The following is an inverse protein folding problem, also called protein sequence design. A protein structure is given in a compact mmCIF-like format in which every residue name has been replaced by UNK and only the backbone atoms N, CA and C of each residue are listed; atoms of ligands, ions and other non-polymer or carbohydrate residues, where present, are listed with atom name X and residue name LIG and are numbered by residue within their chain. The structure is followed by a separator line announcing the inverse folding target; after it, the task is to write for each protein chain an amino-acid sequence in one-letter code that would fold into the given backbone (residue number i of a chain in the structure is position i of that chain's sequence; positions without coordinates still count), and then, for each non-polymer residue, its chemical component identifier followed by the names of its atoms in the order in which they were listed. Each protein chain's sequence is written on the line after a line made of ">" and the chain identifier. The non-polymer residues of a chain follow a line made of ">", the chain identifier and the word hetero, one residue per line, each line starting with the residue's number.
data_IF_615931624641
#
_entry.id   IF_615931624641
#
_cell.length_a   1.000
_cell.length_b   1.000
_cell.length_c   1.000
_cell.angle_alpha   90.00
_cell.angle_beta   90.00
_cell.angle_gamma   90.00
#
_symmetry.space_group_name_H-M   'P 1'
#
loop_
_entity.id
_entity.type
_entity.pdbx_description
1 polymer ?
#
# COMPACT_ATOMS: atom_id res chain seq x y z
N UNK A 1 -41.69 3.35 -39.64
CA UNK A 1 -40.41 2.40 -39.70
C UNK A 1 -38.92 2.57 -40.01
N UNK A 2 -38.78 4.51 -40.58
CA UNK A 2 -37.54 4.57 -40.56
C UNK A 2 -36.71 5.48 -40.00
N UNK A 3 -37.28 6.42 -38.87
CA UNK A 3 -36.78 6.77 -37.55
C UNK A 3 -36.17 5.90 -36.59
N UNK A 4 -36.92 4.75 -36.16
CA UNK A 4 -36.40 3.99 -35.59
C UNK A 4 -35.03 3.46 -35.30
N UNK A 5 -34.21 3.32 -36.97
CA UNK A 5 -33.18 2.95 -36.94
C UNK A 5 -31.60 4.10 -37.34
N UNK A 6 -32.28 5.32 -36.79
CA UNK A 6 -31.44 6.05 -36.77
C UNK A 6 -31.23 6.65 -35.13
N UNK A 7 -31.90 6.23 -34.50
CA UNK A 7 -31.70 6.10 -33.03
C UNK A 7 -31.07 5.11 -32.77
N UNK A 8 -30.99 3.88 -33.08
CA UNK A 8 -29.94 2.45 -32.70
C UNK A 8 -28.63 2.79 -33.41
N UNK A 9 -28.14 3.92 -33.96
CA UNK A 9 -26.87 3.96 -34.43
C UNK A 9 -25.74 5.25 -33.64
N UNK A 10 -26.84 6.27 -33.19
CA UNK A 10 -26.52 7.26 -32.27
C UNK A 10 -26.07 6.67 -31.13
N UNK A 11 -26.62 5.57 -30.33
CA UNK A 11 -25.74 5.09 -28.85
C UNK A 11 -24.74 3.95 -29.04
N UNK A 12 -24.15 3.88 -29.91
CA UNK A 12 -22.82 2.86 -30.18
C UNK A 12 -21.42 3.59 -30.06
N UNK A 13 -21.73 4.91 -30.27
CA UNK A 13 -20.32 5.69 -30.15
C UNK A 13 -19.83 6.19 -28.85
N UNK A 14 -20.42 6.30 -27.60
CA UNK A 14 -20.17 7.01 -26.45
C UNK A 14 -19.33 5.36 -25.25
N UNK A 15 -19.01 4.48 -26.09
CA UNK A 15 -18.38 3.73 -25.33
C UNK A 15 -16.38 3.92 -25.95
N UNK A 16 -16.37 5.44 -25.50
CA UNK A 16 -14.96 5.38 -24.79
C UNK A 16 -14.98 5.06 -23.52
N UNK A 17 -14.56 4.00 -23.22
CA UNK A 17 -13.97 3.77 -21.92
C UNK A 17 -12.15 3.98 -21.83
N UNK A 18 -12.37 4.88 -20.93
CA UNK A 18 -10.99 5.58 -20.87
C UNK A 18 -10.68 4.37 -19.53
N UNK A 19 -10.19 3.34 -20.30
CA UNK A 19 -9.03 2.20 -19.05
C UNK A 19 -8.17 3.64 -18.68
N UNK A 20 -7.97 3.94 -17.76
CA UNK A 20 -7.62 4.90 -16.62
C UNK A 20 -6.50 3.77 -16.23
N UNK A 21 -5.46 3.55 -17.07
CA UNK A 21 -4.64 2.40 -17.03
C UNK A 21 -3.72 2.89 -15.80
N UNK A 22 -4.10 2.29 -14.49
CA UNK A 22 -3.30 2.62 -13.25
C UNK A 22 -1.70 2.04 -13.33
N UNK A 23 -0.83 3.23 -13.50
CA UNK A 23 0.46 2.49 -13.44
C UNK A 23 1.97 2.53 -12.32
N UNK A 24 1.85 0.82 -12.34
CA UNK A 24 1.93 0.04 -11.10
C UNK A 24 3.29 -0.06 -11.54
N UNK A 25 4.11 0.15 -10.53
CA UNK A 25 6.59 0.08 -10.58
C UNK A 25 6.51 -0.61 -9.50
N UNK A 26 7.39 -1.27 -9.49
CA UNK A 26 8.44 -1.62 -8.49
C UNK A 26 9.79 -1.35 -8.58
N UNK A 27 10.24 -1.71 -7.90
CA UNK A 27 11.59 -1.22 -7.60
C UNK A 27 12.95 -0.84 -6.07
N UNK A 28 13.78 -0.24 -6.85
CA UNK A 28 14.50 0.29 -5.79
C UNK A 28 14.65 1.89 -5.66
N UNK A 29 14.90 2.56 -4.10
CA UNK A 29 15.41 3.45 -4.08
C UNK A 29 17.30 2.70 -3.61
N UNK A 30 17.84 4.05 -4.72
CA UNK A 30 19.20 3.14 -4.61
C UNK A 30 20.08 4.65 -3.84
N UNK A 31 20.71 4.56 -2.88
CA UNK A 31 21.35 5.60 -1.85
C UNK A 31 23.14 4.94 -2.58
N UNK A 32 23.73 6.36 -2.67
CA UNK A 32 25.30 6.46 -2.70
C UNK A 32 26.21 4.95 -2.29
N UNK A 33 25.53 4.74 -1.23
CA UNK A 33 26.00 3.70 0.30
C UNK A 33 25.55 2.26 -0.53
N UNK A 34 25.00 2.27 -1.60
CA UNK A 34 24.81 0.68 -2.09
C UNK A 34 23.42 0.03 -1.61
N UNK A 35 22.64 1.02 -0.38
CA UNK A 35 21.99 0.68 0.11
C UNK A 35 20.72 0.71 -0.88
N UNK A 36 19.79 -0.33 -0.79
CA UNK A 36 18.41 -0.78 -1.50
C UNK A 36 17.29 -0.69 -1.18
N UNK A 37 16.56 -0.20 -0.90
CA UNK A 37 15.10 0.36 0.11
C UNK A 37 14.16 0.12 -1.03
N UNK A 38 13.17 -0.78 -0.72
CA UNK A 38 12.27 -1.20 -1.54
C UNK A 38 11.66 0.08 -1.82
N UNK A 39 11.01 -0.11 -3.03
CA UNK A 39 9.92 1.34 -3.54
C UNK A 39 9.03 0.42 -4.55
N UNK A 40 7.92 0.99 -4.00
CA UNK A 40 6.53 0.93 -4.99
C UNK A 40 6.07 2.43 -5.42
N UNK A 41 5.56 2.44 -6.86
CA UNK A 41 4.99 3.52 -7.00
C UNK A 41 3.44 3.12 -8.32
N UNK A 42 2.49 3.69 -7.64
CA UNK A 42 1.17 3.81 -8.15
C UNK A 42 0.70 4.79 -8.46
N UNK A 43 0.30 4.95 -9.89
CA UNK A 43 -0.27 6.47 -10.28
C UNK A 43 -1.20 6.35 -11.24
N UNK A 44 -2.30 7.27 -11.56
CA UNK A 44 -3.01 7.59 -12.98
C UNK A 44 -2.36 9.04 -13.54
N UNK A 45 -3.08 8.99 -15.10
CA UNK A 45 -2.34 10.02 -15.70
C UNK A 45 -3.39 10.97 -16.04
N UNK A 46 -4.25 11.77 -15.96
CA UNK A 46 -5.04 12.84 -17.07
C UNK A 46 -4.63 14.16 -17.29
N UNK A 47 -4.68 14.42 -18.57
CA UNK A 47 -3.94 15.69 -18.77
C UNK A 47 -2.72 16.07 -18.72
N UNK A 48 -1.69 15.49 -18.48
CA UNK A 48 -0.48 15.79 -18.15
C UNK A 48 0.00 15.74 -16.68
N UNK A 49 -1.40 15.57 -16.02
CA UNK A 49 -1.19 15.41 -13.80
C UNK A 49 -1.49 14.16 -13.99
N UNK A 50 -0.18 13.86 -12.86
CA UNK A 50 0.12 12.58 -12.39
C UNK A 50 -1.07 12.81 -10.69
N UNK A 51 -1.17 11.74 -10.34
CA UNK A 51 -1.66 11.45 -8.80
C UNK A 51 -1.82 9.95 -8.67
N UNK A 52 -1.26 9.86 -7.21
CA UNK A 52 -1.72 8.49 -6.85
C UNK A 52 -0.54 8.02 -5.90
N UNK A 53 0.25 7.12 -5.14
CA UNK A 53 0.83 6.85 -3.79
C UNK A 53 2.02 6.11 -4.18
N UNK A 54 3.05 6.39 -3.37
CA UNK A 54 4.52 5.53 -3.49
C UNK A 54 4.14 4.94 -2.15
N UNK A 55 4.67 3.78 -2.01
CA UNK A 55 5.04 2.85 -0.78
C UNK A 55 6.69 2.24 -0.50
N UNK A 56 7.26 3.37 0.19
CA UNK A 56 8.99 3.02 0.70
C UNK A 56 8.39 2.02 1.71
N UNK A 57 9.99 1.08 1.69
CA UNK A 57 10.18 -0.22 2.62
C UNK A 57 9.26 -1.29 2.51
N UNK A 58 8.30 -1.26 1.42
CA UNK A 58 7.04 -2.15 1.27
C UNK A 58 7.61 -3.65 2.27
N UNK A 59 6.68 -4.28 2.83
CA UNK A 59 6.77 -5.34 3.73
C UNK A 59 8.05 -5.42 4.47
N UNK A 60 8.44 -4.30 4.49
CA UNK A 60 9.86 -4.05 5.73
C UNK A 60 9.23 -3.26 7.07
N UNK A 61 10.84 -3.23 7.86
CA UNK A 61 9.99 -2.42 9.23
C UNK A 61 9.88 -1.14 9.39
N UNK A 62 9.85 -0.43 8.29
CA UNK A 62 10.14 1.35 8.37
C UNK A 62 8.90 1.51 6.57
N UNK A 63 8.35 0.73 6.44
CA UNK A 63 6.98 0.91 5.59
C UNK A 63 6.45 2.05 5.50
N UNK A 64 6.56 3.06 4.65
CA UNK A 64 5.68 3.87 4.73
C UNK A 64 4.75 4.51 3.52
N UNK A 65 3.65 4.71 3.88
CA UNK A 65 3.09 5.18 2.32
C UNK A 65 2.70 7.01 2.03
N UNK A 66 2.59 7.46 1.15
CA UNK A 66 2.48 8.79 0.97
C UNK A 66 1.49 8.86 -0.35
N UNK A 67 1.01 9.99 -0.51
CA UNK A 67 -0.04 10.14 -1.52
C UNK A 67 1.59 10.58 -2.83
N UNK A 68 1.11 10.64 -4.03
CA UNK A 68 2.31 11.86 -4.68
C UNK A 68 1.35 12.29 -5.97
N UNK A 69 2.10 13.64 -6.04
CA UNK A 69 1.76 14.49 -7.23
C UNK A 69 2.76 14.79 -8.26
N UNK A 70 2.21 14.67 -9.63
CA UNK A 70 2.82 15.22 -10.61
C UNK A 70 2.68 15.59 -12.02
N UNK A 71 3.62 15.66 -12.86
CA UNK A 71 3.52 15.87 -14.08
C UNK A 71 3.91 15.06 -14.84
N UNK A 72 3.34 14.32 -15.92
CA UNK A 72 4.10 13.71 -17.41
C UNK A 72 3.94 14.58 -18.46
N UNK A 73 4.93 15.00 -18.97
CA UNK A 73 5.23 15.95 -20.14
C UNK A 73 5.15 14.43 -21.41
N UNK A 74 4.22 14.27 -22.36
CA UNK A 74 4.02 13.53 -23.09
C UNK A 74 5.02 13.59 -24.47
N UNK A 75 5.24 15.01 -24.82
CA UNK A 75 5.78 15.59 -26.12
C UNK A 75 7.43 15.25 -25.65
N UNK A 76 8.23 15.83 -24.20
CA UNK A 76 9.29 15.52 -23.97
C UNK A 76 9.65 14.06 -23.46
N UNK A 77 8.54 13.29 -23.11
CA UNK A 77 8.64 11.99 -22.25
C UNK A 77 9.42 11.99 -21.27
N UNK A 78 8.88 12.94 -20.10
CA UNK A 78 9.26 12.77 -18.72
C UNK A 78 8.29 12.92 -18.34
N UNK A 79 8.61 12.46 -17.35
CA UNK A 79 7.80 12.05 -15.23
C UNK A 79 8.77 13.00 -14.57
N UNK A 80 7.61 13.97 -13.85
CA UNK A 80 8.63 14.41 -12.50
C UNK A 80 6.87 14.05 -11.29
N UNK A 81 7.55 13.97 -10.11
CA UNK A 81 6.18 13.55 -9.34
C UNK A 81 7.26 14.19 -7.79
N UNK A 82 6.56 14.18 -6.86
CA UNK A 82 6.45 14.76 -5.52
C UNK A 82 5.91 14.34 -4.52
N UNK A 83 6.29 13.04 -3.68
CA UNK A 83 5.45 13.12 -2.34
C UNK A 83 4.99 13.67 -1.65
N UNK A 84 3.80 14.16 -1.28
CA UNK A 84 3.05 15.56 -0.92
C UNK A 84 2.43 15.29 0.40
N UNK A 85 1.95 13.80 0.57
CA UNK A 85 1.32 13.77 2.34
C UNK A 85 1.36 12.33 2.45
N UNK A 86 2.13 12.59 3.77
CA UNK A 86 2.41 10.73 4.39
C UNK A 86 0.69 10.48 4.93
N UNK A 87 0.57 9.23 4.73
CA UNK A 87 -0.59 8.73 4.83
C UNK A 87 -0.14 7.46 6.19
N UNK A 88 0.24 6.76 5.89
CA UNK A 88 0.82 5.81 7.62
C UNK A 88 2.47 5.51 7.29
N UNK A 89 2.58 5.41 8.15
CA UNK A 89 4.33 4.75 8.61
C UNK A 89 4.62 4.03 9.48
N UNK A 90 5.15 2.73 9.68
CA UNK A 90 6.09 2.04 10.68
C UNK A 90 6.74 2.31 11.48
N UNK A 91 7.46 3.75 10.66
CA UNK A 91 8.56 4.38 11.29
C UNK A 91 8.09 5.08 12.80
N UNK A 92 9.30 5.49 13.46
CA UNK A 92 8.72 5.94 14.58
C UNK A 92 8.40 7.33 14.25
N UNK A 93 7.57 7.88 15.44
CA UNK A 93 7.16 9.31 14.58
C UNK A 93 7.02 10.19 15.89
N UNK A 94 8.10 11.52 16.27
CA UNK A 94 7.27 12.12 16.72
C UNK A 94 6.18 13.04 16.88
N UNK A 95 5.40 13.83 18.29
CA UNK A 95 4.35 14.23 18.19
C UNK A 95 4.61 15.91 17.81
N UNK A 96 5.98 16.56 18.15
CA UNK A 96 6.59 17.71 17.90
C UNK A 96 6.86 17.78 15.96
N UNK A 97 7.36 16.54 15.72
CA UNK A 97 7.77 16.67 14.15
C UNK A 97 7.30 15.89 13.32
N UNK A 98 5.96 16.08 12.57
CA UNK A 98 5.56 15.28 11.47
C UNK A 98 6.05 15.45 10.32
N UNK A 99 7.80 15.43 10.25
CA UNK A 99 8.34 16.04 9.39
C UNK A 99 8.88 14.57 8.69
N UNK A 100 8.82 14.27 7.19
CA UNK A 100 9.22 13.09 6.44
C UNK A 100 10.42 13.81 5.19
N UNK A 101 11.07 12.68 5.30
CA UNK A 101 12.14 12.81 3.78
C UNK A 101 11.27 12.53 2.86
N UNK A 102 10.59 13.32 2.31
CA UNK A 102 9.67 13.39 0.88
C UNK A 102 10.58 13.14 -0.46
N UNK A 103 10.00 12.43 -1.28
CA UNK A 103 10.98 11.49 -2.36
C UNK A 103 10.25 13.16 -3.66
N UNK A 104 11.16 13.74 -3.69
CA UNK A 104 10.86 14.74 -5.52
C UNK A 104 11.84 14.38 -6.29
N UNK A 105 11.41 13.64 -7.47
CA UNK A 105 11.52 12.93 -8.65
C UNK A 105 11.55 14.05 -9.53
N UNK A 106 12.57 14.88 -9.82
CA UNK A 106 12.86 16.13 -10.59
C UNK A 106 12.71 16.10 -12.09
N UNK A 107 13.40 15.26 -12.78
CA UNK A 107 12.47 14.96 -13.92
C UNK A 107 12.91 13.48 -14.47
N UNK A 108 12.38 12.28 -15.05
CA UNK A 108 12.93 10.82 -15.70
C UNK A 108 12.62 10.91 -16.85
N UNK A 109 13.50 10.21 -17.95
CA UNK A 109 12.82 10.19 -19.38
C UNK A 109 11.79 8.80 -19.11
N UNK A 110 10.62 9.01 -19.28
CA UNK A 110 9.38 7.93 -19.18
C UNK A 110 8.68 8.09 -20.46
N UNK A 111 8.04 7.08 -20.72
CA UNK A 111 6.53 6.66 -21.82
C UNK A 111 5.51 5.92 -20.60
N UNK A 112 4.44 6.48 -21.07
CA UNK A 112 3.34 5.84 -20.30
C UNK A 112 3.12 4.79 -20.69
N UNK A 113 3.10 3.37 -20.07
CA UNK A 113 3.31 1.83 -19.90
C UNK A 113 4.70 1.44 -20.56
N UNK A 114 5.60 2.32 -20.13
CA UNK A 114 7.10 2.12 -20.16
C UNK A 114 6.98 0.37 -18.83
N UNK A 115 8.36 -0.57 -19.61
CA UNK A 115 8.32 -1.07 -19.24
C UNK A 115 9.25 -1.12 -17.90
N UNK A 116 10.19 -0.26 -17.68
CA UNK A 116 11.07 0.22 -16.60
C UNK A 116 11.55 2.18 -16.93
N UNK A 117 12.10 2.53 -15.56
CA UNK A 117 12.77 3.84 -15.60
C UNK A 117 13.66 3.67 -14.57
N UNK A 118 14.39 4.94 -14.96
CA UNK A 118 15.61 5.20 -14.01
C UNK A 118 15.24 6.52 -13.52
N UNK A 119 15.30 7.66 -12.25
CA UNK A 119 15.25 8.54 -12.03
C UNK A 119 16.38 9.54 -11.13
N UNK A 120 17.01 10.64 -11.25
CA UNK A 120 17.52 10.68 -9.86
C UNK A 120 16.33 11.53 -9.25
N UNK A 121 16.47 11.36 -7.85
CA UNK A 121 15.52 12.05 -6.96
C UNK A 121 16.09 12.77 -6.27
N UNK A 122 15.57 14.26 -5.21
CA UNK A 122 15.96 14.61 -4.16
C UNK A 122 14.65 14.70 -3.35
N UNK A 123 15.73 13.62 -1.56
CA UNK A 123 14.76 13.84 -0.63
C UNK A 123 14.95 15.13 0.18
N UNK A 124 13.29 15.47 0.21
CA UNK A 124 13.25 16.99 0.72
C UNK A 124 12.20 17.29 1.95
N UNK A 125 12.65 17.75 3.33
CA UNK A 125 11.69 17.76 4.31
C UNK A 125 10.71 19.28 3.78
N UNK A 126 9.40 18.91 4.68
CA UNK A 126 8.27 19.76 4.34
C UNK A 126 8.81 21.17 4.35
N UNK A 127 9.97 22.03 4.92
CA UNK A 127 10.34 23.36 4.81
C UNK A 127 11.65 23.08 3.74
N UNK A 128 11.73 22.04 2.44
CA UNK A 128 12.54 22.24 1.49
C UNK A 128 14.28 21.94 1.99
N UNK A 129 14.26 22.01 3.00
CA UNK A 129 15.65 20.93 3.50
C UNK A 129 15.53 20.35 3.44
N UNK A 130 16.97 19.80 2.51
CA UNK A 130 17.14 18.87 1.27
C UNK A 130 17.55 17.83 2.24
N UNK A 131 17.06 16.59 2.57
CA UNK A 131 17.41 14.90 3.25
C UNK A 131 18.42 14.00 2.85
N UNK A 132 17.98 13.52 1.62
CA UNK A 132 18.92 12.61 1.35
C UNK A 132 18.21 12.46 -0.47
N UNK A 133 19.67 12.29 -1.38
CA UNK A 133 19.18 12.17 -2.80
C UNK A 133 19.95 10.72 -3.42
N UNK A 134 19.37 10.47 -4.35
CA UNK A 134 19.56 8.86 -4.72
C UNK A 134 19.02 9.04 -6.36
N UNK A 135 19.00 7.72 -6.31
CA UNK A 135 18.42 7.11 -7.73
C UNK A 135 16.94 6.31 -7.57
N UNK A 136 15.53 6.31 -8.18
CA UNK A 136 14.60 5.40 -8.58
C UNK A 136 15.14 4.27 -9.45
N UNK A 137 15.09 3.25 -9.14
CA UNK A 137 15.28 2.12 -10.31
C UNK A 137 13.88 1.02 -10.19
N UNK A 138 13.16 1.56 -10.84
CA UNK A 138 11.99 0.90 -11.08
C UNK A 138 11.19 -0.14 -12.98
N UNK A 139 10.59 -0.79 -12.46
CA UNK A 139 10.33 -1.36 -13.06
C UNK A 139 8.63 -1.21 -13.16
N UNK A 140 7.82 -2.32 -14.11
CA UNK A 140 6.40 -2.27 -14.31
C UNK A 140 6.01 -3.68 -13.56
N UNK A 141 5.18 -3.72 -12.71
CA UNK A 141 4.66 -5.06 -12.16
C UNK A 141 4.46 -6.38 -13.15
N UNK A 142 4.04 -5.79 -14.09
CA UNK A 142 4.14 -6.93 -14.95
C UNK A 142 5.24 -7.30 -16.10
N UNK A 143 6.53 -6.89 -15.46
CA UNK A 143 7.22 -7.02 -16.21
C UNK A 143 8.40 -8.15 -15.36
N UNK A 144 8.19 -7.52 -14.18
CA UNK A 144 8.85 -8.32 -12.78
C UNK A 144 7.76 -9.61 -12.60
N UNK A 145 6.60 -9.48 -12.84
CA UNK A 145 6.00 -10.72 -12.73
C UNK A 145 6.35 -11.65 -14.00
N UNK A 146 6.67 -11.69 -15.12
CA UNK A 146 6.89 -12.39 -16.13
C UNK A 146 8.48 -12.72 -16.01
N UNK A 147 9.60 -11.57 -15.40
CA UNK A 147 10.72 -12.25 -14.77
C UNK A 147 10.79 -13.63 -14.35
N UNK A 148 10.10 -13.05 -12.75
CA UNK A 148 9.31 -14.27 -12.07
C UNK A 148 9.11 -15.68 -12.42
N UNK A 149 8.10 -15.72 -13.80
CA UNK A 149 7.18 -16.81 -13.91
C UNK A 149 8.42 -17.24 -14.59
N UNK A 150 9.27 -16.96 -15.40
CA UNK A 150 10.04 -17.53 -16.22
C UNK A 150 11.10 -18.02 -15.50
N UNK A 151 11.41 -17.55 -14.33
CA UNK A 151 12.18 -18.11 -13.31
C UNK A 151 12.05 -19.59 -12.86
N UNK A 152 10.62 -19.26 -12.15
CA UNK A 152 9.97 -20.38 -11.78
C UNK A 152 10.05 -21.89 -12.64
N UNK A 153 9.62 -21.23 -14.06
CA UNK A 153 9.57 -22.04 -14.91
C UNK A 153 10.96 -23.07 -14.50
N UNK A 154 12.30 -22.31 -14.98
CA UNK A 154 13.20 -23.10 -14.76
C UNK A 154 14.12 -23.91 -13.36
N UNK A 155 13.74 -22.93 -12.31
CA UNK A 155 13.55 -23.83 -11.55
C UNK A 155 12.88 -25.40 -11.36
N UNK A 156 11.79 -25.18 -11.75
CA UNK A 156 10.58 -26.28 -11.46
C UNK A 156 11.59 -27.59 -12.66
N UNK A 157 11.94 -27.29 -13.66
CA UNK A 157 12.45 -27.98 -14.58
C UNK A 157 14.10 -28.65 -14.39
N UNK A 158 14.41 -28.05 -13.07
CA UNK A 158 15.85 -28.35 -13.11
C UNK A 158 16.10 -29.77 -11.83
N UNK A 159 16.98 -30.89 -12.31
CA UNK A 159 16.97 -31.62 -11.42
C UNK A 159 17.47 -31.22 -10.29
N UNK A 160 18.44 -30.23 -10.42
CA UNK A 160 19.44 -30.27 -9.20
C UNK A 160 18.93 -29.47 -7.92
N UNK A 161 17.94 -28.93 -7.99
CA UNK A 161 16.82 -28.73 -7.17
C UNK A 161 15.98 -29.14 -6.07
N UNK A 162 16.28 -29.40 -5.26
CA UNK A 162 15.06 -29.71 -4.30
C UNK A 162 13.80 -30.03 -4.43
N UNK A 163 13.04 -30.79 -4.26
CA UNK A 163 11.59 -30.71 -4.52
C UNK A 163 10.95 -29.59 -2.93
N UNK A 164 11.39 -29.36 -1.87
CA UNK A 164 11.03 -28.92 -1.24
C UNK A 164 11.36 -27.01 -1.03
N UNK A 165 12.69 -26.97 -2.10
CA UNK A 165 13.25 -25.56 -2.81
C UNK A 165 11.85 -25.28 -3.86
N UNK A 166 11.35 -26.05 -4.70
CA UNK A 166 10.51 -25.87 -6.06
C UNK A 166 9.18 -25.78 -5.44
N UNK A 167 8.56 -26.29 -4.33
CA UNK A 167 6.77 -25.97 -3.88
C UNK A 167 6.95 -25.26 -3.05
N UNK A 168 8.26 -24.71 -2.52
CA UNK A 168 8.17 -22.77 -1.92
C UNK A 168 8.07 -22.20 -2.52
N UNK A 169 8.56 -22.18 -3.81
CA UNK A 169 8.54 -21.17 -5.22
C UNK A 169 7.29 -21.44 -6.20
N UNK A 170 6.26 -22.43 -5.63
CA UNK A 170 5.30 -22.74 -6.10
C UNK A 170 3.68 -21.70 -5.99
N UNK A 171 4.36 -21.33 -4.12
CA UNK A 171 3.05 -20.90 -3.66
C UNK A 171 3.70 -19.23 -3.57
N UNK A 172 4.74 -18.90 -4.27
CA UNK A 172 5.11 -17.51 -4.18
C UNK A 172 4.31 -16.71 -5.31
N UNK A 173 3.25 -16.67 -4.35
CA UNK A 173 2.23 -15.06 -4.50
C UNK A 173 2.35 -13.98 -4.32
N UNK A 174 4.07 -13.56 -5.31
CA UNK A 174 4.40 -12.47 -4.41
C UNK A 174 3.81 -10.99 -4.99
N UNK A 175 3.16 -11.38 -5.86
CA UNK A 175 1.86 -10.00 -6.29
C UNK A 175 0.85 -10.07 -4.96
N UNK A 176 0.13 -10.58 -4.58
CA UNK A 176 -0.54 -11.23 -3.69
C UNK A 176 -0.21 -10.70 -2.05
N UNK A 177 0.86 -11.07 -1.61
CA UNK A 177 1.72 -10.46 -0.27
C UNK A 177 2.10 -8.94 -0.59
N UNK A 178 2.29 -8.42 -1.74
CA UNK A 178 2.84 -6.87 -1.79
C UNK A 178 1.74 -5.95 -1.47
N UNK A 179 0.19 -6.60 -1.60
CA UNK A 179 -0.63 -5.88 -1.58
C UNK A 179 -1.66 -5.15 -0.23
N UNK A 180 -0.97 -5.47 1.09
CA UNK A 180 -1.72 -5.57 2.02
C UNK A 180 -0.56 -5.09 3.24
N UNK A 181 -0.29 -3.79 3.86
CA UNK A 181 0.35 -3.58 5.34
C UNK A 181 -0.46 -4.88 6.46
N UNK A 182 0.62 -5.62 6.31
CA UNK A 182 0.81 -6.66 7.71
C UNK A 182 1.01 -5.81 9.00
N UNK A 183 0.36 -5.82 10.09
CA UNK A 183 0.44 -5.46 11.09
C UNK A 183 0.70 -6.72 12.04
N UNK A 184 2.06 -6.82 12.94
CA UNK A 184 2.71 -7.66 13.61
C UNK A 184 2.92 -7.31 14.60
N UNK A 185 3.03 -8.08 15.61
CA UNK A 185 3.15 -8.39 17.70
C UNK A 185 4.54 -6.55 17.47
N UNK A 186 3.71 -5.95 18.83
CA UNK A 186 3.94 -4.59 19.36
C UNK A 186 5.00 -3.83 18.24
N UNK A 187 4.15 -3.56 17.32
CA UNK A 187 4.38 -2.74 16.06
C UNK A 187 4.01 -1.78 16.40
N UNK A 188 4.35 -0.53 15.67
CA UNK A 188 3.50 0.49 15.90
C UNK A 188 3.07 1.04 14.77
N UNK A 189 1.48 1.61 13.73
CA UNK A 189 1.46 1.68 12.14
C UNK A 189 0.81 3.04 12.96
N UNK A 190 1.69 4.01 12.52
CA UNK A 190 1.02 5.11 12.86
C UNK A 190 0.39 6.07 11.50
N UNK A 191 -1.15 6.74 11.65
CA UNK A 191 -1.95 6.76 10.89
C UNK A 191 -2.13 8.40 11.04
N UNK A 192 -2.68 9.42 9.60
CA UNK A 192 -2.42 10.48 9.62
C UNK A 192 -3.55 10.99 8.69
N UNK A 193 -4.58 11.74 9.92
CA UNK A 193 -6.27 12.51 9.45
C UNK A 193 -6.52 13.70 9.56
N UNK A 194 -7.00 14.33 9.35
CA UNK A 194 -8.19 15.82 9.56
C UNK A 194 -9.75 15.30 9.77
N UNK A 195 -9.76 14.13 9.57
CA UNK A 195 -11.13 13.88 9.58
C UNK A 195 -11.17 13.27 11.55
N UNK A 196 -12.18 13.76 12.15
CA UNK A 196 -12.61 13.65 13.67
C UNK A 196 -13.67 12.64 14.04
N UNK A 197 -13.38 11.77 12.83
CA UNK A 197 -14.33 10.50 13.18
C UNK A 197 -13.55 9.39 12.26
N UNK A 198 -12.96 8.19 12.67
CA UNK A 198 -12.31 7.24 11.86
C UNK A 198 -13.32 5.94 12.03
N UNK A 199 -13.57 5.28 10.83
CA UNK A 199 -14.28 3.75 10.83
C UNK A 199 -13.00 3.23 10.14
N UNK A 200 -13.84 1.91 11.12
CA UNK A 200 -12.76 0.50 11.32
C UNK A 200 -13.98 -0.13 10.60
N UNK A 201 -13.61 -1.21 9.65
CA UNK A 201 -13.89 -2.50 8.96
C UNK A 201 -13.09 -3.63 9.21
N UNK A 202 -13.80 -4.16 10.15
CA UNK A 202 -13.41 -5.79 10.66
C UNK A 202 -13.99 -6.90 9.77
N UNK A 203 -13.04 -7.48 9.60
CA UNK A 203 -13.79 -8.83 8.57
C UNK A 203 -12.09 -9.98 8.24
N UNK A 204 -12.78 -11.27 8.19
CA UNK A 204 -12.20 -12.25 7.52
C UNK A 204 -11.82 -11.95 6.11
N UNK A 205 -10.76 -11.88 5.73
CA UNK A 205 -10.08 -12.06 4.28
C UNK A 205 -9.34 -13.21 3.73
N UNK A 206 -9.53 -14.70 4.34
CA UNK A 206 -9.08 -15.58 3.94
C UNK A 206 -10.16 -16.68 4.10
N UNK A 207 -9.24 -17.87 4.95
CA UNK A 207 -10.74 -18.79 5.00
C UNK A 207 -10.97 -18.50 6.55
N UNK A 208 -12.51 -18.84 7.05
CA UNK A 208 -13.03 -18.88 8.19
C UNK A 208 -12.68 -20.03 9.12
N UNK A 209 -11.40 -19.78 10.29
CA UNK A 209 -10.72 -20.49 11.34
C UNK A 209 -11.53 -20.06 12.31
N UNK A 210 -12.10 -19.03 12.63
CA UNK A 210 -12.47 -18.55 14.00
C UNK A 210 -11.88 -18.03 14.76
N UNK A 211 -11.27 -17.28 14.18
CA UNK A 211 -10.04 -16.39 15.26
C UNK A 211 -11.13 -15.06 15.67
N UNK A 212 -10.42 -14.54 16.95
CA UNK A 212 -10.96 -13.81 17.75
C UNK A 212 -10.51 -12.56 18.31
N UNK A 213 -10.82 -11.57 18.27
CA UNK A 213 -10.03 -10.25 18.19
C UNK A 213 -10.54 -9.07 19.46
N UNK A 214 -9.95 -8.50 20.08
CA UNK A 214 -9.92 -7.52 21.19
C UNK A 214 -9.60 -6.06 20.89
N UNK A 215 -10.64 -5.17 20.47
CA UNK A 215 -9.94 -3.69 20.33
C UNK A 215 -10.64 -2.80 21.08
N UNK A 216 -9.07 -2.07 21.61
CA UNK A 216 -9.54 -1.08 22.53
C UNK A 216 -8.83 0.44 21.89
N UNK A 217 -9.58 1.71 22.38
CA UNK A 217 -9.13 2.67 22.05
C UNK A 217 -9.17 3.06 23.30
N UNK A 218 -7.62 4.24 23.44
CA UNK A 218 -7.49 4.67 24.35
C UNK A 218 -7.78 4.03 25.94
N UNK A 219 -6.86 2.44 25.68
CA UNK A 219 -6.98 1.55 26.85
C UNK A 219 -8.58 0.89 27.27
N UNK A 220 -9.94 1.64 26.45
CA UNK A 220 -11.32 1.25 26.66
C UNK A 220 -11.68 0.14 25.37
N UNK A 221 -12.10 -0.79 25.36
CA UNK A 221 -12.91 -2.01 25.22
C UNK A 221 -13.98 -1.00 24.15
N UNK A 222 -14.04 -1.40 23.21
CA UNK A 222 -14.51 -0.85 21.61
C UNK A 222 -15.42 -1.84 20.96
N UNK A 223 -14.32 -3.42 20.91
CA UNK A 223 -15.26 -4.55 20.54
C UNK A 223 -13.87 -5.98 21.60
N UNK A 224 -15.47 -6.13 21.81
CA UNK A 224 -14.61 -7.22 23.03
C UNK A 224 -14.91 -8.76 22.54
N UNK A 225 -13.62 -9.92 22.54
CA UNK A 225 -14.01 -11.03 22.21
C UNK A 225 -14.80 -11.40 20.90
N UNK A 226 -14.11 -10.32 20.03
CA UNK A 226 -14.96 -10.71 18.90
C UNK A 226 -14.65 -11.73 17.78
N UNK A 227 -15.16 -12.89 17.38
CA UNK A 227 -15.16 -14.09 16.20
C UNK A 227 -15.21 -13.33 15.08
N UNK A 228 -14.28 -13.55 14.10
CA UNK A 228 -14.01 -12.56 13.33
C UNK A 228 -15.04 -13.64 12.07
N UNK A 229 -15.73 -12.65 11.49
CA UNK A 229 -16.24 -13.10 10.18
C UNK A 229 -15.99 -13.00 8.67
N UNK A 230 -16.93 -13.35 7.48
CA UNK A 230 -17.14 -12.88 6.48
C UNK A 230 -17.90 -11.49 6.25
N UNK A 231 -19.12 -11.53 6.97
CA UNK A 231 -19.34 -10.12 7.08
C UNK A 231 -18.48 -8.88 7.93
N UNK A 232 -18.83 -7.93 7.42
CA UNK A 232 -17.76 -6.38 7.74
C UNK A 232 -18.82 -6.21 8.97
N UNK A 233 -17.61 -6.48 10.16
CA UNK A 233 -17.85 -5.41 11.27
C UNK A 233 -17.87 -4.23 11.30
N UNK A 234 -18.41 -2.91 11.52
CA UNK A 234 -17.66 -1.59 11.67
C UNK A 234 -17.90 -1.05 12.78
N UNK A 235 -17.03 -0.45 13.69
CA UNK A 235 -16.51 0.21 14.21
C UNK A 235 -15.99 2.09 14.34
N UNK A 236 -17.09 2.40 15.06
CA UNK A 236 -16.68 4.31 14.62
C UNK A 236 -15.93 4.71 15.62
N UNK A 237 -14.56 5.41 15.55
CA UNK A 237 -13.56 5.84 16.35
C UNK A 237 -13.62 7.28 16.89
N UNK A 238 -14.37 8.30 17.78
CA UNK A 238 -13.96 9.92 17.57
C UNK A 238 -12.50 9.83 17.70
N UNK A 239 -11.68 11.04 17.00
CA UNK A 239 -10.40 11.57 17.18
C UNK A 239 -10.82 12.72 18.39
N UNK A 240 -10.47 12.57 19.56
CA UNK A 240 -10.40 13.53 20.01
C UNK A 240 -9.19 14.55 20.44
N UNK A 241 -8.33 13.65 20.04
CA UNK A 241 -6.91 14.42 20.68
C UNK A 241 -5.80 14.09 19.62
N UNK A 242 -4.99 14.95 20.17
CA UNK A 242 -3.67 15.42 18.68
C UNK A 242 -3.17 13.58 18.22
N UNK A 243 -3.34 12.89 19.28
CA UNK A 243 -2.77 10.82 18.85
C UNK A 243 -3.63 10.47 20.02
N UNK A 244 -4.28 9.51 19.08
CA UNK A 244 -5.49 8.37 19.77
C UNK A 244 -4.76 7.06 19.21
N UNK A 245 -4.37 6.05 20.06
CA UNK A 245 -4.55 4.71 19.74
C UNK A 245 -5.14 3.90 20.11
N UNK A 246 -5.20 3.04 19.36
CA UNK A 246 -5.99 1.71 19.18
C UNK A 246 -5.06 0.43 19.22
N UNK A 247 -5.47 -0.57 20.04
CA UNK A 247 -4.73 -1.55 20.65
C UNK A 247 -5.69 -2.93 20.10
N UNK A 248 -5.10 -4.03 19.28
CA UNK A 248 -5.76 -4.82 18.78
C UNK A 248 -5.22 -6.16 19.67
N UNK A 249 -5.63 -6.91 20.26
CA UNK A 249 -5.30 -8.00 20.64
C UNK A 249 -5.92 -9.10 19.85
N UNK A 250 -4.89 -10.33 19.67
CA UNK A 250 -5.53 -11.59 19.40
C UNK A 250 -5.88 -12.55 20.41
N UNK A 251 -7.24 -12.91 20.72
CA UNK A 251 -7.56 -13.84 22.12
C UNK A 251 -7.71 -14.83 21.63
N UNK A 252 -7.61 -15.06 20.26
CA UNK A 252 -7.22 -16.62 19.79
C UNK A 252 -7.17 -16.47 18.74
N UNK A 253 -6.34 -17.61 17.81
CA UNK A 253 -5.77 -17.95 16.39
C UNK A 253 -6.70 -18.98 15.61
N UNK A 254 -7.91 -19.34 15.94
CA UNK A 254 -8.53 -20.19 15.24
C UNK A 254 -8.13 -21.63 15.16
N UNK A 255 -8.29 -21.96 14.06
CA UNK A 255 -7.55 -23.15 13.61
C UNK A 255 -6.27 -23.18 13.24
N UNK A 256 -6.17 -22.23 12.04
CA UNK A 256 -4.55 -22.19 11.73
C UNK A 256 -4.11 -21.32 11.69
N UNK A 257 -2.43 -21.43 11.96
CA UNK A 257 -1.49 -20.48 11.60
C UNK A 257 -1.64 -19.32 13.10
N UNK A 258 -1.79 -17.86 12.41
CA UNK A 258 -1.86 -16.75 12.90
C UNK A 258 -3.25 -16.06 13.13
N UNK A 259 -3.35 -15.70 14.35
CA UNK A 259 -5.13 -14.58 13.76
C UNK A 259 -4.47 -13.54 12.69
N UNK A 260 -5.53 -13.69 11.61
CA UNK A 260 -5.46 -13.06 10.46
C UNK A 260 -6.68 -12.36 10.09
N UNK A 261 -7.18 -11.29 11.26
CA UNK A 261 -8.15 -10.40 10.32
C UNK A 261 -7.44 -9.09 9.91
N UNK A 262 -8.23 -9.22 8.80
CA UNK A 262 -8.59 -7.46 7.73
C UNK A 262 -8.95 -6.42 8.40
N UNK A 263 -8.36 -5.53 8.37
CA UNK A 263 -8.22 -3.96 8.82
C UNK A 263 -8.92 -2.98 7.80
N UNK A 264 -10.01 -2.91 7.42
CA UNK A 264 -10.08 -1.27 6.43
C UNK A 264 -10.31 0.10 7.68
N UNK A 265 -9.05 0.61 7.76
CA UNK A 265 -9.37 1.97 7.90
C UNK A 265 -9.40 3.31 7.32
N UNK A 266 -10.74 3.97 7.60
CA UNK A 266 -11.04 4.40 6.46
C UNK A 266 -11.85 5.91 7.31
N UNK A 267 -11.16 7.05 6.52
CA UNK A 267 -11.96 8.59 7.06
C UNK A 267 -12.23 9.07 5.71
N UNK A 268 -12.18 10.36 5.38
CA UNK A 268 -13.18 10.95 4.48
C UNK A 268 -12.98 10.76 3.26
N UNK A 269 -10.89 10.54 3.27
CA UNK A 269 -10.25 10.95 1.81
C UNK A 269 -9.48 9.13 1.50
N UNK A 270 -8.80 8.72 2.63
CA UNK A 270 -8.23 7.73 2.31
C UNK A 270 -8.71 6.73 3.11
N UNK A 271 -8.50 5.18 2.27
CA UNK A 271 -8.81 3.72 2.82
C UNK A 271 -7.63 3.26 3.04
N UNK A 272 -7.07 2.36 4.19
CA UNK A 272 -5.54 2.35 4.55
C UNK A 272 -6.35 0.46 4.87
N UNK A 273 -5.90 -0.10 4.25
CA UNK A 273 -6.31 -2.29 3.65
C UNK A 273 -4.82 -2.53 4.93
N UNK A 274 -5.64 -2.86 5.73
CA UNK A 274 -4.05 -3.77 6.63
C UNK A 274 -4.51 -4.61 7.29
N UNK A 275 -3.32 -6.26 7.24
CA UNK A 275 -4.08 -7.83 7.70
C UNK A 275 -3.19 -7.47 9.40
N UNK A 276 -3.82 -8.43 9.75
CA UNK A 276 -3.07 -8.59 11.50
C UNK A 276 -2.28 -9.98 11.43
N UNK A 277 -0.85 -10.19 11.47
CA UNK A 277 -0.35 -11.61 11.75
C UNK A 277 -0.24 -11.67 13.15
N UNK A 278 -0.93 -12.31 14.19
CA UNK A 278 -0.62 -11.96 15.81
C UNK A 278 -0.91 -13.71 16.12
N UNK A 279 0.00 -13.93 16.91
CA UNK A 279 -0.27 -15.16 17.94
C UNK A 279 -1.47 -14.78 18.95
N UNK A 280 -1.92 -15.64 19.55
CA UNK A 280 -2.79 -15.63 20.82
C UNK A 280 -2.09 -14.89 22.02
N UNK A 281 -2.44 -14.04 22.68
CA UNK A 281 -2.59 -12.90 23.84
C UNK A 281 -1.48 -11.83 22.88
N UNK A 282 -0.79 -11.97 21.91
CA UNK A 282 0.05 -11.03 21.10
C UNK A 282 -0.99 -9.34 20.59
N UNK A 283 -0.60 -8.60 20.78
CA UNK A 283 -0.61 -7.24 20.36
C UNK A 283 -0.17 -6.81 19.62
N UNK A 284 -1.08 -5.52 18.70
CA UNK A 284 -0.53 -4.67 17.71
C UNK A 284 -0.89 -2.79 17.51
N UNK A 285 -0.70 -1.98 17.26
CA UNK A 285 -0.55 -0.81 18.09
C UNK A 285 -1.27 -0.12 16.62
N UNK A 286 -2.32 0.99 16.48
CA UNK A 286 -2.32 1.65 15.15
C UNK A 286 -2.39 3.32 16.20
N UNK A 287 -1.38 4.20 15.81
CA UNK A 287 -1.22 5.41 16.70
C UNK A 287 -2.23 6.42 15.34
N UNK A 288 -3.53 6.57 15.83
CA UNK A 288 -3.69 8.17 14.41
C UNK A 288 -3.59 9.25 15.04
N UNK A 289 -3.02 9.81 14.36
CA UNK A 289 -2.87 11.37 14.69
C UNK A 289 -3.56 12.56 13.82
N UNK A 290 -4.16 13.47 14.48
CA UNK A 290 -4.83 14.42 14.09
C UNK A 290 -4.23 15.90 13.50
N UNK A 291 -4.08 15.84 12.22
CA UNK A 291 -3.20 17.03 11.73
C UNK A 291 -4.50 18.32 11.71
#
# INVERSE_FOLDING_TARGET
>A
MKFFKVLLFTLIVCQFTESQNENKYVGFIKLKDTLLIKYRLEFSESNGEISGYSLTDFGGEHETKSKISGIYDQTNHRISFKEVELIYTKSPVSLDDFDFCNIHLESAKFKLGANEFNGNFKGKFSDGTQCINGELAMSSVEKVANRVAKFSKKVQKSKRIEDSIKDKMKNLKILDSLNLNVLKKNEVTSVFTKSKVMKFFIYDGGKIDKDVVTILSEGKIVLLNYEISENKKVIEIPIKTKKTTITIISNSVGTIGTNTTVLEIVDDVNKIKTLTSLNKDEKTYIDIFQK
#
